data_IF_175294979611
#
_entry.id   IF_175294979611
#
_cell.length_a   1.000
_cell.length_b   1.000
_cell.length_c   1.000
_cell.angle_alpha   90.00
_cell.angle_beta   90.00
_cell.angle_gamma   90.00
#
_symmetry.space_group_name_H-M   'P 1'
#
loop_
_entity.id
_entity.type
_entity.pdbx_description
1 polymer ?
#
# COMPACT_ATOMS: atom_id res chain seq x y z
N UNK A 1 -11.13 19.37 0.86
CA UNK A 1 -10.63 18.17 1.06
C UNK A 1 -9.77 18.50 1.90
N UNK A 2 -10.15 17.91 3.56
CA UNK A 2 -9.30 18.59 4.41
C UNK A 2 -8.15 17.80 4.43
N UNK A 3 -6.86 18.96 5.45
CA UNK A 3 -6.05 18.52 5.62
C UNK A 3 -5.50 17.28 6.22
N UNK A 4 -6.38 16.44 6.73
CA UNK A 4 -6.27 15.22 7.15
C UNK A 4 -6.64 14.49 6.43
N UNK A 5 -7.57 14.46 5.77
CA UNK A 5 -7.87 13.66 4.53
C UNK A 5 -7.15 13.23 3.80
N UNK A 6 -6.63 14.51 3.18
CA UNK A 6 -5.47 14.15 2.37
C UNK A 6 -3.86 13.78 2.76
N UNK A 7 -3.84 13.78 4.34
CA UNK A 7 -2.73 13.10 4.58
C UNK A 7 -2.93 12.07 5.08
N UNK A 8 -4.32 11.25 4.97
CA UNK A 8 -4.37 9.86 5.69
C UNK A 8 -4.41 9.19 4.39
N UNK A 9 -4.83 9.57 3.09
CA UNK A 9 -4.90 8.90 1.72
C UNK A 9 -2.93 8.93 0.94
N UNK A 10 -2.65 10.53 1.31
CA UNK A 10 -0.58 9.64 1.38
C UNK A 10 0.08 8.96 2.06
N UNK A 11 -0.67 8.45 3.40
CA UNK A 11 -0.07 7.73 3.87
C UNK A 11 0.06 6.75 3.42
N UNK A 12 -1.71 5.80 3.07
CA UNK A 12 -2.41 4.61 2.83
C UNK A 12 -2.00 4.23 1.18
N UNK A 13 -1.69 5.16 0.47
CA UNK A 13 -1.20 4.94 -0.60
C UNK A 13 0.26 4.97 -1.02
N UNK A 14 0.30 5.94 -0.74
CA UNK A 14 2.24 6.06 -0.91
C UNK A 14 3.52 5.95 0.28
N UNK A 15 3.12 6.06 1.42
CA UNK A 15 4.17 6.17 2.03
C UNK A 15 4.38 4.95 2.87
N UNK A 16 3.32 4.14 3.16
CA UNK A 16 3.32 2.91 3.15
C UNK A 16 3.50 1.52 2.70
N UNK A 17 3.30 1.61 1.51
CA UNK A 17 3.49 0.80 -0.36
C UNK A 17 5.15 1.01 -0.36
N UNK A 18 5.29 2.32 -0.61
CA UNK A 18 6.99 2.64 -0.99
C UNK A 18 8.02 1.99 0.09
N UNK A 19 7.33 2.08 1.79
CA UNK A 19 8.47 1.54 2.28
C UNK A 19 8.25 0.08 3.27
N UNK A 20 7.15 -0.65 2.85
CA UNK A 20 7.17 -2.12 2.02
C UNK A 20 7.57 -2.46 1.08
N UNK A 21 7.38 -1.56 0.04
CA UNK A 21 8.09 -2.37 -1.35
C UNK A 21 9.89 -2.36 -1.22
N UNK A 22 10.08 -1.04 -0.22
CA UNK A 22 11.83 -1.21 -0.46
C UNK A 22 12.30 -2.10 1.11
N UNK A 23 11.72 -2.49 2.08
CA UNK A 23 11.55 -3.22 3.19
C UNK A 23 11.67 -4.65 2.37
N UNK A 24 10.99 -5.43 1.73
CA UNK A 24 10.56 -6.29 1.18
C UNK A 24 11.66 -6.90 0.23
N UNK A 25 11.89 -5.66 -0.75
CA UNK A 25 13.26 -5.74 -1.68
C UNK A 25 14.75 -5.82 -0.74
N UNK A 26 14.67 -5.16 0.09
CA UNK A 26 15.96 -5.46 0.50
C UNK A 26 16.21 -6.74 1.10
N UNK A 27 15.02 -7.31 2.09
CA UNK A 27 15.15 -8.27 2.53
C UNK A 27 15.28 -9.54 1.40
N UNK A 28 14.91 -9.25 0.36
CA UNK A 28 14.20 -10.60 -0.47
C UNK A 28 15.24 -10.64 -1.23
N UNK A 29 16.12 -9.68 -2.04
CA UNK A 29 17.07 -9.53 -2.79
C UNK A 29 18.48 -9.60 -1.98
N UNK A 30 18.90 -8.99 -0.68
CA UNK A 30 20.09 -9.11 -0.12
C UNK A 30 19.77 -10.17 1.31
N UNK A 31 18.90 -10.32 1.79
CA UNK A 31 19.11 -11.27 3.47
C UNK A 31 18.66 -12.85 2.49
N UNK A 32 17.58 -12.88 1.46
CA UNK A 32 17.18 -14.07 1.07
C UNK A 32 18.18 -14.76 -0.35
N UNK A 33 18.95 -13.72 -0.62
CA UNK A 33 19.40 -13.48 -2.56
C UNK A 33 18.37 -14.40 -3.77
N UNK A 34 17.07 -13.89 -3.24
CA UNK A 34 16.45 -13.92 -4.40
C UNK A 34 16.66 -13.74 -5.81
N UNK A 35 16.38 -14.39 -6.73
CA UNK A 35 17.03 -13.41 -8.09
C UNK A 35 16.09 -11.97 -8.41
N UNK A 36 16.74 -10.87 -8.85
CA UNK A 36 16.09 -9.80 -8.86
C UNK A 36 14.59 -9.83 -9.34
N UNK A 37 14.45 -10.32 -10.50
CA UNK A 37 12.82 -10.28 -11.09
C UNK A 37 11.65 -11.26 -10.15
N UNK A 38 12.47 -12.18 -9.73
CA UNK A 38 11.48 -12.67 -8.71
C UNK A 38 11.49 -12.08 -7.57
N UNK A 39 12.22 -11.30 -6.50
CA UNK A 39 11.77 -10.66 -5.36
C UNK A 39 11.03 -9.08 -6.28
N UNK A 40 10.97 -8.87 -7.38
CA UNK A 40 10.24 -7.52 -7.63
C UNK A 40 9.06 -7.89 -8.12
N UNK A 41 9.12 -9.14 -8.73
CA UNK A 41 8.13 -9.59 -8.72
C UNK A 41 6.75 -10.17 -7.52
N UNK A 42 7.58 -10.93 -6.53
CA UNK A 42 6.49 -11.60 -5.67
C UNK A 42 6.38 -9.98 -4.78
N UNK A 43 7.16 -8.63 -4.56
CA UNK A 43 6.75 -7.82 -3.85
C UNK A 43 5.48 -6.63 -4.51
N UNK A 44 5.92 -6.72 -6.02
CA UNK A 44 4.73 -5.88 -6.67
C UNK A 44 3.42 -6.62 -6.71
N UNK A 45 3.48 -7.84 -6.68
CA UNK A 45 2.12 -9.14 -6.87
C UNK A 45 1.84 -8.51 -5.56
N UNK A 46 2.04 -8.79 -4.16
CA UNK A 46 1.34 -8.30 -2.75
C UNK A 46 0.80 -6.75 -2.64
N UNK A 47 1.67 -5.86 -3.41
CA UNK A 47 1.63 -4.65 -3.34
C UNK A 47 0.25 -3.97 -4.65
N UNK A 48 -0.09 -5.06 -5.00
CA UNK A 48 -1.20 -5.53 -6.30
C UNK A 48 -2.00 -5.33 -5.32
N UNK A 49 -2.05 -6.87 -4.44
CA UNK A 49 -3.13 -7.44 -3.79
C UNK A 49 -3.78 -6.17 -2.31
N UNK A 50 -2.63 -5.40 -1.96
CA UNK A 50 -2.91 -4.08 -1.21
C UNK A 50 -3.95 -3.50 -2.02
N UNK A 51 -3.16 -2.54 -3.09
CA UNK A 51 -4.07 -2.00 -3.56
C UNK A 51 -5.84 -2.35 -3.90
N UNK A 52 -5.78 -3.33 -4.34
CA UNK A 52 -7.60 -3.77 -4.42
C UNK A 52 -7.89 -4.04 -3.46
N UNK A 53 -7.46 -4.14 -1.91
CA UNK A 53 -7.97 -4.50 -0.79
C UNK A 53 -8.27 -3.15 -0.61
N UNK A 54 -7.28 -2.20 -0.18
CA UNK A 54 -7.67 -0.84 -0.26
C UNK A 54 -8.67 -0.05 -0.96
N UNK A 55 -8.83 -0.29 -2.69
CA UNK A 55 -9.69 0.41 -3.04
C UNK A 55 -11.29 0.15 -2.65
N UNK A 56 -11.08 -1.72 -2.43
CA UNK A 56 -12.33 -2.06 -2.20
C UNK A 56 -13.06 -1.23 -0.42
N UNK A 57 -11.96 -1.43 0.57
CA UNK A 57 -12.22 -0.80 1.98
C UNK A 57 -12.90 1.01 1.37
N UNK A 58 -12.21 1.46 0.86
CA UNK A 58 -12.09 3.09 0.32
C UNK A 58 -13.66 3.42 -0.56
N UNK A 59 -14.03 1.84 -1.23
CA UNK A 59 -15.04 2.49 -2.04
C UNK A 59 -16.93 2.05 -1.39
N UNK A 60 -16.40 1.08 -0.10
CA UNK A 60 -17.21 0.62 0.96
C UNK A 60 -17.33 1.91 1.61
N UNK A 61 -16.06 2.63 2.23
CA UNK A 61 -16.20 3.66 2.81
C UNK A 61 -17.40 4.79 2.55
N UNK A 62 -16.71 4.90 1.34
CA UNK A 62 -17.86 6.24 0.14
C UNK A 62 -19.37 5.77 -0.24
N UNK A 63 -19.57 4.28 -0.47
CA UNK A 63 -20.95 4.19 0.23
C UNK A 63 -21.83 4.39 1.32
N UNK A 64 -21.16 3.91 2.00
CA UNK A 64 -21.76 3.99 3.93
C UNK A 64 -21.78 5.87 4.26
N UNK A 65 -21.11 6.40 3.40
CA UNK A 65 -21.10 8.17 3.50
C UNK A 65 -19.58 8.17 4.56
N UNK A 66 -19.16 7.25 5.21
CA UNK A 66 -18.16 7.58 6.31
C UNK A 66 -17.06 8.53 5.56
N UNK A 67 -16.57 9.53 6.28
CA UNK A 67 -15.43 10.60 6.11
C UNK A 67 -14.67 10.01 6.53
N UNK A 68 -13.51 10.49 5.59
CA UNK A 68 -11.67 10.12 6.05
C UNK A 68 -11.29 10.89 7.23
N UNK A 69 -12.33 11.83 8.03
CA UNK A 69 -11.97 12.36 9.20
C UNK A 69 -12.29 11.77 10.44
N UNK A 70 -13.26 10.46 9.99
CA UNK A 70 -13.95 9.95 11.20
C UNK A 70 -13.15 8.60 11.37
N UNK A 71 -11.84 8.50 11.25
CA UNK A 71 -10.95 7.32 10.82
C UNK A 71 -9.53 8.15 10.86
#
# INVERSE_FOLDING_TARGET
>A
MSNSSKLTFLGFFIFFPITFLLANLIWRFFIKSEGFINAVTSSLSILGIYYILASIVFSVMKVRGVNLKDI
#
